data_IF_030817049520
#
_entry.id   IF_030817049520
#
_cell.length_a   1.000
_cell.length_b   1.000
_cell.length_c   1.000
_cell.angle_alpha   90.00
_cell.angle_beta   90.00
_cell.angle_gamma   90.00
#
_symmetry.space_group_name_H-M   'P 1'
#
loop_
_entity.id
_entity.type
_entity.pdbx_description
1 polymer ?
#
# COMPACT_ATOMS: atom_id res chain seq x y z
N UNK A 1 3.22 3.88 -18.92
CA UNK A 1 3.87 3.27 -17.45
C UNK A 1 4.66 4.84 -17.33
N UNK A 2 5.87 5.06 -18.26
CA UNK A 2 6.78 5.95 -17.97
C UNK A 2 6.40 7.83 -17.84
N UNK A 3 5.05 7.85 -18.73
CA UNK A 3 4.31 8.95 -18.44
C UNK A 3 4.22 9.47 -16.51
N UNK A 4 3.35 8.19 -16.52
CA UNK A 4 2.91 8.29 -14.54
C UNK A 4 4.21 8.31 -13.95
N UNK A 5 5.51 7.44 -14.50
CA UNK A 5 7.08 7.69 -13.59
C UNK A 5 7.52 8.91 -14.02
N UNK A 6 7.30 9.50 -14.86
CA UNK A 6 8.13 10.89 -15.25
C UNK A 6 9.64 10.23 -15.94
N UNK A 7 10.00 8.93 -16.12
CA UNK A 7 11.04 8.22 -16.72
C UNK A 7 10.86 7.75 -17.34
N UNK A 8 11.42 8.11 -19.11
CA UNK A 8 11.48 7.34 -20.43
C UNK A 8 12.15 6.28 -20.03
N UNK A 9 11.28 5.17 -20.54
CA UNK A 9 12.28 3.71 -20.45
C UNK A 9 11.88 2.91 -19.28
N UNK A 10 11.37 3.81 -18.57
CA UNK A 10 10.96 3.37 -16.71
C UNK A 10 10.48 1.71 -17.22
N UNK A 11 9.12 1.82 -18.20
CA UNK A 11 8.46 0.12 -17.85
C UNK A 11 9.51 -1.01 -18.74
N UNK A 12 10.56 -0.54 -19.88
CA UNK A 12 11.53 -1.19 -20.23
C UNK A 12 12.47 -2.11 -19.15
N UNK A 13 13.09 -0.80 -18.32
CA UNK A 13 14.05 -1.20 -17.16
C UNK A 13 12.83 -2.07 -16.38
N UNK A 14 11.42 -2.21 -15.92
CA UNK A 14 10.96 -3.10 -15.69
C UNK A 14 10.92 -4.29 -15.94
N UNK A 15 10.71 -4.48 -17.22
CA UNK A 15 10.50 -5.70 -17.90
C UNK A 15 12.67 -6.84 -17.89
N UNK A 16 13.43 -5.63 -18.30
CA UNK A 16 14.52 -6.19 -18.29
C UNK A 16 14.65 -6.49 -16.46
N UNK A 17 14.21 -6.22 -15.66
CA UNK A 17 14.86 -6.45 -14.29
C UNK A 17 13.68 -7.77 -13.59
N UNK A 18 12.58 -7.70 -14.20
CA UNK A 18 11.52 -9.37 -14.55
C UNK A 18 12.78 -10.61 -14.82
N UNK A 19 12.73 -10.20 -16.26
CA UNK A 19 13.71 -11.09 -16.62
C UNK A 19 15.33 -11.48 -15.84
N UNK A 20 15.86 -10.60 -15.59
CA UNK A 20 17.14 -11.26 -15.09
C UNK A 20 16.97 -11.61 -13.63
N UNK A 21 16.23 -11.32 -13.14
CA UNK A 21 15.65 -12.24 -11.84
C UNK A 21 15.03 -13.14 -11.97
N UNK A 22 14.17 -13.50 -12.99
CA UNK A 22 14.18 -15.17 -13.21
C UNK A 22 15.39 -15.88 -13.49
N UNK A 23 15.68 -15.57 -14.49
CA UNK A 23 17.32 -15.80 -14.90
C UNK A 23 18.21 -16.44 -13.70
N UNK A 24 18.43 -15.18 -12.57
CA UNK A 24 18.79 -15.53 -11.31
C UNK A 24 18.20 -16.49 -10.46
N UNK A 25 17.13 -17.39 -10.96
CA UNK A 25 16.32 -18.11 -9.81
C UNK A 25 15.71 -17.69 -8.50
N UNK A 26 15.28 -16.31 -8.88
CA UNK A 26 14.60 -15.63 -8.14
C UNK A 26 12.89 -15.47 -8.30
N UNK A 27 12.29 -15.35 -7.47
CA UNK A 27 10.55 -15.09 -7.25
C UNK A 27 10.47 -13.33 -7.55
N UNK A 28 9.87 -13.35 -8.38
CA UNK A 28 9.43 -12.04 -8.90
C UNK A 28 7.76 -11.74 -8.45
N UNK A 29 7.75 -10.28 -7.75
CA UNK A 29 6.37 -9.78 -7.59
C UNK A 29 6.46 -8.66 -8.82
N UNK A 30 5.20 -7.97 -8.61
CA UNK A 30 5.06 -7.07 -9.48
C UNK A 30 4.12 -6.06 -8.37
N UNK A 31 4.79 -4.95 -7.82
CA UNK A 31 3.47 -4.21 -6.82
C UNK A 31 3.24 -3.30 -8.08
N UNK A 32 1.51 -2.94 -7.65
CA UNK A 32 1.39 -1.41 -8.05
C UNK A 32 -0.20 -0.91 -7.50
N UNK A 33 -0.49 0.12 -7.87
CA UNK A 33 -1.31 0.61 -7.06
C UNK A 33 -3.04 0.68 -7.99
N UNK A 34 -4.16 0.87 -7.38
CA UNK A 34 -6.09 0.94 -8.20
C UNK A 34 -6.11 2.35 -7.81
N UNK A 35 -6.31 3.36 -8.61
CA UNK A 35 -7.05 4.42 -8.77
C UNK A 35 -8.27 4.13 -8.94
N UNK A 36 -9.31 4.71 -8.59
CA UNK A 36 -10.59 4.82 -8.79
C UNK A 36 -10.99 4.34 -10.79
N UNK A 37 -10.08 5.34 -11.43
CA UNK A 37 -10.41 5.34 -12.90
C UNK A 37 -9.92 4.19 -13.32
N UNK A 38 -9.03 3.75 -12.97
CA UNK A 38 -8.18 2.11 -13.50
C UNK A 38 -8.71 1.30 -12.74
N UNK A 39 -9.53 0.97 -11.75
CA UNK A 39 -10.56 -0.02 -11.37
C UNK A 39 -11.20 -0.28 -12.28
N UNK A 40 -12.03 0.78 -12.41
CA UNK A 40 -13.26 1.02 -13.23
C UNK A 40 -13.29 0.54 -14.62
N UNK A 41 -12.03 1.00 -15.22
CA UNK A 41 -11.65 0.65 -16.58
C UNK A 41 -10.54 -0.96 -16.78
N UNK A 42 -10.83 -1.89 -15.55
CA UNK A 42 -10.67 -2.76 -15.53
C UNK A 42 -9.12 -3.44 -16.11
N UNK A 43 -8.71 -2.27 -15.90
CA UNK A 43 -6.58 -2.13 -16.14
C UNK A 43 -5.94 -3.10 -15.62
N UNK A 44 -6.07 -4.07 -14.59
CA UNK A 44 -5.61 -4.93 -13.35
C UNK A 44 -5.27 -5.69 -14.86
N UNK A 45 -6.56 -6.39 -15.28
CA UNK A 45 -6.43 -7.73 -16.33
C UNK A 45 -5.18 -7.50 -17.33
N UNK A 46 -5.04 -6.50 -18.11
CA UNK A 46 -4.07 -6.30 -18.95
C UNK A 46 -2.84 -6.45 -18.52
N UNK A 47 -2.72 -5.53 -17.40
CA UNK A 47 -1.28 -5.65 -16.43
C UNK A 47 -1.08 -7.73 -15.94
N UNK A 48 -1.99 -8.31 -15.00
CA UNK A 48 -2.02 -9.43 -15.32
C UNK A 48 -1.40 -10.03 -16.34
N UNK A 49 -2.24 -9.81 -17.27
CA UNK A 49 -2.05 -11.12 -18.50
C UNK A 49 -0.63 -10.47 -19.20
N UNK A 50 0.18 -9.14 -19.01
CA UNK A 50 1.44 -8.93 -19.38
C UNK A 50 2.51 -9.75 -18.12
N UNK A 51 2.34 -9.44 -16.53
CA UNK A 51 2.55 -10.23 -16.24
C UNK A 51 3.14 -12.01 -16.14
N UNK A 52 2.05 -12.23 -16.58
CA UNK A 52 1.95 -13.68 -16.87
C UNK A 52 2.68 -14.21 -17.70
N UNK A 53 2.65 -13.22 -19.07
CA UNK A 53 3.84 -13.72 -20.01
C UNK A 53 5.06 -13.34 -19.86
N UNK A 54 5.37 -12.55 -18.49
CA UNK A 54 6.92 -12.56 -18.28
C UNK A 54 6.87 -13.56 -16.85
N UNK A 55 6.03 -14.28 -16.31
CA UNK A 55 6.36 -15.30 -15.72
C UNK A 55 6.53 -14.71 -14.19
N UNK A 56 5.89 -13.73 -13.73
CA UNK A 56 5.66 -13.21 -12.70
C UNK A 56 5.02 -13.84 -11.36
N UNK A 57 5.38 -14.27 -10.46
CA UNK A 57 4.76 -14.85 -8.97
C UNK A 57 3.55 -14.44 -8.85
N UNK A 58 3.65 -13.11 -8.60
CA UNK A 58 2.73 -12.35 -7.82
C UNK A 58 2.36 -11.12 -8.58
N UNK A 59 1.53 -10.76 -7.95
CA UNK A 59 0.69 -9.43 -8.49
C UNK A 59 0.18 -8.47 -7.28
N UNK A 60 1.06 -7.44 -6.77
CA UNK A 60 0.21 -6.89 -5.41
C UNK A 60 -0.86 -5.60 -5.97
N UNK A 61 -1.51 -5.30 -5.21
CA UNK A 61 -2.55 -4.15 -5.79
C UNK A 61 -2.77 -3.64 -4.88
N UNK A 62 -1.78 -2.41 -4.34
CA UNK A 62 -2.38 -1.04 -3.02
C UNK A 62 -3.41 -0.67 -3.51
N UNK A 63 -4.01 -0.14 -2.64
CA UNK A 63 -5.45 1.09 -3.10
C UNK A 63 -4.73 2.56 -3.30
N UNK A 64 -5.27 3.26 -4.01
CA UNK A 64 -4.55 4.55 -3.49
C UNK A 64 -4.88 5.84 -2.65
N UNK A 65 -3.89 5.80 -1.87
CA UNK A 65 -3.98 6.62 -0.80
C UNK A 65 -4.19 8.18 -0.66
N UNK A 66 -4.55 8.78 -0.44
CA UNK A 66 -4.48 10.19 -0.49
C UNK A 66 -2.96 10.68 0.92
N UNK A 67 -1.54 10.52 0.27
CA UNK A 67 -0.49 10.91 0.75
C UNK A 67 0.07 11.37 -0.33
N UNK A 68 1.52 12.22 0.23
CA UNK A 68 2.37 12.29 -0.23
C UNK A 68 2.28 13.04 -1.48
N UNK A 69 2.45 12.90 -2.93
CA UNK A 69 2.11 13.59 -4.40
C UNK A 69 0.70 13.87 -4.29
N UNK A 70 -0.14 12.59 -3.96
CA UNK A 70 -1.66 12.23 -4.03
C UNK A 70 -2.56 13.10 -3.24
N UNK A 71 -1.62 13.79 -2.42
CA UNK A 71 -2.31 13.92 -1.08
C UNK A 71 -3.64 15.23 -1.98
N UNK A 72 -2.92 15.69 -2.76
CA UNK A 72 -4.40 17.24 -3.24
C UNK A 72 -4.89 16.43 -4.64
N UNK A 73 -5.26 14.53 -4.60
CA UNK A 73 -5.95 14.76 -6.28
C UNK A 73 -7.01 14.38 -5.59
N UNK A 74 -7.98 14.34 -6.16
CA UNK A 74 -9.21 14.40 -6.21
C UNK A 74 -9.35 13.44 -6.84
N UNK A 75 -10.74 12.53 -6.70
CA UNK A 75 -11.10 11.31 -6.92
C UNK A 75 -10.37 9.98 -7.02
N UNK A 76 -9.01 10.43 -6.75
CA UNK A 76 -8.28 9.58 -6.89
C UNK A 76 -8.21 7.56 -6.46
N UNK A 77 -8.88 8.13 -4.69
CA UNK A 77 -8.83 6.47 -4.08
C UNK A 77 -10.19 5.96 -4.60
N UNK A 78 -9.92 5.07 -4.17
CA UNK A 78 -11.64 3.64 -4.39
C UNK A 78 -12.21 4.11 -3.40
N UNK A 79 -13.58 4.26 -4.58
CA UNK A 79 -14.62 4.33 -3.30
C UNK A 79 -15.53 2.24 -3.56
N UNK A 80 -16.35 2.67 -2.96
CA UNK A 80 -17.62 1.32 -3.07
C UNK A 80 -17.78 0.27 -4.58
N UNK A 81 -18.03 1.24 -5.50
CA UNK A 81 -18.38 0.81 -6.87
C UNK A 81 -16.82 0.33 -7.59
N UNK A 82 -15.62 0.87 -7.31
CA UNK A 82 -14.88 0.79 -8.26
C UNK A 82 -13.42 0.04 -7.20
N UNK A 83 -14.29 -0.46 -5.94
CA UNK A 83 -13.15 -1.63 -5.08
C UNK A 83 -14.28 -2.75 -5.56
N UNK A 84 -15.27 -2.92 -5.79
CA UNK A 84 -16.26 -4.23 -6.11
C UNK A 84 -15.98 -4.68 -7.40
N UNK A 85 -15.17 -3.75 -8.74
CA UNK A 85 -14.96 -3.92 -9.73
C UNK A 85 -13.73 -4.43 -9.53
N UNK A 86 -12.55 -4.04 -8.53
CA UNK A 86 -10.74 -4.48 -8.79
C UNK A 86 -11.30 -5.72 -7.35
N UNK A 87 -11.97 -6.48 -6.98
CA UNK A 87 -12.06 -7.51 -6.05
C UNK A 87 -12.54 -8.78 -7.19
N UNK A 88 -13.43 -8.12 -8.02
CA UNK A 88 -14.20 -8.67 -9.33
C UNK A 88 -13.00 -9.47 -10.25
N UNK A 89 -12.28 -8.05 -10.42
CA UNK A 89 -10.96 -8.86 -11.46
C UNK A 89 -9.94 -9.11 -11.22
N UNK A 90 -10.06 -9.52 -9.61
CA UNK A 90 -9.07 -9.88 -9.11
C UNK A 90 -9.11 -11.04 -9.04
N UNK A 91 -10.67 -11.72 -8.45
CA UNK A 91 -10.70 -13.35 -8.50
C UNK A 91 -11.16 -13.43 -9.84
N UNK A 92 -11.28 -12.60 -10.87
CA UNK A 92 -11.29 -13.57 -12.48
C UNK A 92 -9.88 -13.78 -13.08
N UNK A 93 -8.72 -12.94 -13.11
CA UNK A 93 -7.42 -12.99 -13.07
C UNK A 93 -6.61 -14.41 -12.44
N UNK A 94 -6.95 -14.41 -10.92
CA UNK A 94 -6.58 -15.55 -10.29
C UNK A 94 -7.34 -16.93 -10.62
N UNK A 95 -8.44 -17.19 -11.23
CA UNK A 95 -8.90 -18.30 -11.89
C UNK A 95 -8.23 -18.40 -13.31
N UNK A 96 -8.28 -17.25 -13.95
CA UNK A 96 -7.83 -17.54 -14.98
C UNK A 96 -6.18 -17.85 -15.53
N UNK A 97 -5.54 -17.82 -14.39
CA UNK A 97 -3.99 -18.26 -14.27
C UNK A 97 -3.82 -19.40 -13.13
N UNK A 98 -4.71 -20.25 -12.62
CA UNK A 98 -4.47 -20.87 -11.91
C UNK A 98 -3.57 -20.23 -10.60
N UNK A 99 -3.80 -19.38 -10.15
CA UNK A 99 -3.11 -18.42 -9.34
C UNK A 99 -1.64 -18.42 -9.67
N UNK A 100 -1.21 -18.59 -10.52
CA UNK A 100 0.15 -17.44 -11.19
C UNK A 100 0.08 -17.39 -12.22
N UNK A 101 1.00 -15.77 -12.33
CA UNK A 101 0.86 -14.88 -10.77
C UNK A 101 -0.84 -14.87 -10.10
N UNK A 102 -0.34 -14.66 -8.49
CA UNK A 102 -1.68 -14.95 -7.83
C UNK A 102 -1.83 -13.19 -7.62
N UNK A 103 -2.62 -12.84 -7.82
CA UNK A 103 -3.63 -11.20 -7.48
C UNK A 103 -3.72 -11.02 -6.63
N UNK A 104 -2.89 -10.32 -5.22
CA UNK A 104 -3.31 -9.99 -3.83
C UNK A 104 -3.73 -8.50 -4.25
N UNK A 105 -4.63 -7.87 -3.34
CA UNK A 105 -5.42 -6.65 -3.12
C UNK A 105 -5.23 -6.34 -1.96
N UNK A 106 -5.03 -4.66 -1.40
CA UNK A 106 -5.51 -4.52 -0.57
C UNK A 106 -6.26 -4.31 0.05
N UNK A 107 -7.58 -3.84 -1.11
CA UNK A 107 -8.80 -3.71 -0.86
C UNK A 107 -9.42 -5.40 -0.31
N UNK A 108 -8.36 -6.49 -0.83
CA UNK A 108 -9.14 -7.84 -0.40
C UNK A 108 -8.79 -7.97 1.42
N UNK A 109 -7.45 -7.37 1.75
CA UNK A 109 -6.67 -7.81 2.63
C UNK A 109 -7.59 -6.65 3.86
N UNK A 110 -8.14 -5.93 3.25
CA UNK A 110 -8.92 -4.74 4.18
C UNK A 110 -10.44 -4.95 4.14
N UNK A 111 -11.00 -5.86 3.43
CA UNK A 111 -12.34 -6.09 2.93
C UNK A 111 -12.92 -6.96 4.09
N UNK A 112 -12.18 -7.70 5.46
CA UNK A 112 -13.00 -8.63 6.27
C UNK A 112 -13.87 -10.30 5.77
N UNK A 113 -13.70 -10.34 4.47
CA UNK A 113 -14.31 -11.27 3.45
C UNK A 113 -13.04 -12.78 3.74
N UNK A 114 -13.75 -13.88 4.16
CA UNK A 114 -13.05 -15.18 4.58
C UNK A 114 -11.90 -14.80 5.62
N UNK A 115 -10.64 -15.21 4.81
CA UNK A 115 -9.62 -14.79 5.78
C UNK A 115 -9.35 -13.64 5.92
N UNK A 116 -9.61 -12.92 5.02
CA UNK A 116 -8.99 -11.26 5.23
C UNK A 116 -9.48 -10.65 6.68
N UNK A 117 -10.23 -11.08 7.42
CA UNK A 117 -10.53 -10.81 8.74
C UNK A 117 -10.01 -10.84 9.65
N UNK A 118 -8.85 -11.94 9.55
CA UNK A 118 -7.46 -11.86 10.42
C UNK A 118 -6.34 -10.48 9.94
N UNK A 119 -6.62 -10.29 8.78
CA UNK A 119 -5.49 -9.28 8.47
C UNK A 119 -6.08 -7.76 8.54
N UNK A 120 -6.83 -7.52 7.54
CA UNK A 120 -7.20 -5.82 8.20
C UNK A 120 -5.77 -5.01 7.39
N UNK A 121 -5.66 -4.04 8.46
CA UNK A 121 -4.88 -2.56 8.38
C UNK A 121 -3.58 -3.65 9.28
N UNK A 122 -2.41 -3.36 8.67
CA UNK A 122 -1.08 -3.88 9.32
C UNK A 122 -0.34 -2.80 10.12
N UNK A 123 -0.91 -1.34 9.97
CA UNK A 123 0.00 -0.45 10.44
C UNK A 123 0.07 -0.93 11.99
N UNK A 124 0.98 -0.47 12.65
CA UNK A 124 1.22 -0.91 14.24
C UNK A 124 1.18 -2.32 15.21
N UNK A 125 0.22 -3.31 14.49
CA UNK A 125 -0.60 -4.67 15.01
C UNK A 125 0.63 -5.41 14.24
N UNK A 126 0.69 -5.40 13.28
CA UNK A 126 1.39 -6.67 12.47
C UNK A 126 3.12 -5.79 11.28
N UNK A 127 2.99 -4.50 11.02
CA UNK A 127 4.04 -3.94 10.68
C UNK A 127 4.51 -2.57 11.13
N UNK A 128 5.43 -1.97 10.97
CA UNK A 128 5.95 -0.65 11.02
C UNK A 128 7.31 -0.55 9.88
N UNK A 129 7.12 0.48 10.13
CA UNK A 129 8.40 1.23 8.95
C UNK A 129 9.14 2.39 9.40
N UNK A 130 10.40 2.03 9.04
CA UNK A 130 11.37 2.78 9.47
C UNK A 130 12.01 3.65 8.01
N UNK A 131 11.91 5.03 8.36
CA UNK A 131 12.19 5.80 7.10
C UNK A 131 13.71 6.10 6.62
N UNK A 132 14.46 6.19 5.93
CA UNK A 132 16.22 6.69 5.86
C UNK A 132 16.64 7.34 6.88
N UNK A 133 15.98 8.48 7.49
CA UNK A 133 16.73 9.24 8.40
C UNK A 133 16.21 8.55 9.95
N UNK A 134 15.96 7.66 9.82
CA UNK A 134 14.94 6.84 11.12
C UNK A 134 14.29 6.80 11.89
N UNK A 135 13.25 7.58 11.21
CA UNK A 135 12.16 7.53 11.60
C UNK A 135 11.29 6.68 12.17
N UNK A 136 10.39 6.25 13.11
CA UNK A 136 9.70 4.81 13.39
C UNK A 136 8.37 5.26 13.17
N UNK A 137 7.73 4.98 12.31
CA UNK A 137 6.35 4.98 11.74
C UNK A 137 5.43 3.72 11.85
N UNK A 138 3.90 4.06 11.90
CA UNK A 138 3.19 3.32 11.87
C UNK A 138 3.04 2.21 10.93
N UNK A 139 3.05 2.40 9.72
CA UNK A 139 3.31 2.29 8.41
C UNK A 139 4.02 3.12 7.32
N UNK A 140 4.32 3.00 6.10
CA UNK A 140 4.36 4.00 5.34
C UNK A 140 4.16 4.99 4.37
N UNK A 141 2.64 5.03 4.61
CA UNK A 141 1.56 5.60 4.18
C UNK A 141 1.12 6.61 5.63
N UNK A 142 1.75 6.88 6.38
CA UNK A 142 1.36 7.58 7.99
C UNK A 142 2.36 8.28 7.92
N UNK A 143 2.51 9.72 7.60
CA UNK A 143 3.22 10.38 7.92
C UNK A 143 3.40 11.36 9.56
N UNK A 144 3.64 9.62 9.99
CA UNK A 144 3.68 10.12 11.85
C UNK A 144 5.08 9.54 12.20
N UNK A 145 5.41 10.15 13.41
CA UNK A 145 7.03 9.47 14.25
C UNK A 145 6.45 9.36 15.23
N UNK A 146 6.86 8.17 15.85
CA UNK A 146 6.67 7.65 17.23
C UNK A 146 8.48 8.03 17.96
N UNK A 147 9.03 8.54 17.18
CA UNK A 147 10.51 8.60 17.51
C UNK A 147 11.65 8.28 16.69
N UNK A 148 12.81 7.89 16.87
CA UNK A 148 13.96 7.76 16.03
C UNK A 148 14.86 6.18 16.37
N UNK A 149 14.78 5.19 15.75
CA UNK A 149 16.16 4.01 15.90
C UNK A 149 17.07 4.22 16.38
N UNK A 150 17.79 5.91 15.82
CA UNK A 150 19.04 6.33 15.78
C UNK A 150 19.25 6.40 17.55
N UNK A 151 18.34 6.61 18.54
CA UNK A 151 18.12 7.02 20.00
C UNK A 151 17.61 6.42 20.87
N UNK A 152 16.54 5.27 20.03
CA UNK A 152 15.57 4.57 21.06
C UNK A 152 15.82 3.48 20.51
N UNK A 153 15.58 2.11 20.75
CA UNK A 153 15.03 0.39 20.54
C UNK A 153 13.92 0.51 19.99
N UNK A 154 13.74 -0.50 19.10
CA UNK A 154 13.12 -1.01 18.03
C UNK A 154 11.94 -1.27 18.94
N UNK A 155 12.36 -2.12 20.05
CA UNK A 155 10.76 -2.40 21.08
C UNK A 155 10.27 -1.42 21.86
N UNK A 156 10.99 -0.41 22.76
CA UNK A 156 10.82 0.73 23.15
C UNK A 156 9.25 1.65 22.28
N UNK A 157 10.12 1.50 20.70
CA UNK A 157 8.50 2.78 19.99
C UNK A 157 7.98 1.27 19.53
N UNK A 158 7.89 0.37 19.44
CA UNK A 158 7.14 -0.53 19.26
C UNK A 158 5.61 -0.80 20.06
N UNK A 159 6.79 -0.75 21.51
CA UNK A 159 5.89 -0.70 22.75
C UNK A 159 5.15 0.83 22.69
N UNK A 160 5.38 1.80 22.48
CA UNK A 160 4.74 3.22 22.86
C UNK A 160 4.06 3.10 21.65
N UNK A 161 3.96 2.59 20.28
CA UNK A 161 2.90 2.81 18.97
C UNK A 161 1.85 1.79 19.19
N UNK A 162 2.16 0.89 19.80
CA UNK A 162 1.05 0.01 20.27
C UNK A 162 -0.23 0.46 21.74
N UNK A 163 0.43 1.16 22.16
CA UNK A 163 -0.31 1.42 23.24
C UNK A 163 -1.11 2.69 23.25
N UNK A 164 -0.50 3.81 21.83
CA UNK A 164 -0.75 4.93 21.43
C UNK A 164 -2.55 4.54 21.20
N UNK A 165 -3.76 5.21 21.43
CA UNK A 165 -5.06 5.50 21.29
C UNK A 165 -4.94 5.08 19.84
N UNK A 166 -4.27 5.85 18.97
CA UNK A 166 -4.56 5.92 17.22
C UNK A 166 -4.60 4.04 17.21
N UNK A 167 -3.73 3.45 17.66
CA UNK A 167 -3.03 1.96 16.96
C UNK A 167 -3.12 1.00 17.89
N UNK A 168 -3.49 1.49 19.26
CA UNK A 168 -3.70 -0.02 19.95
C UNK A 168 -5.38 -1.04 19.68
N UNK A 169 -5.79 -0.40 18.88
CA UNK A 169 -6.61 -1.44 18.61
C UNK A 169 -6.38 -1.68 17.01
N UNK A 170 -6.63 -3.08 16.82
CA UNK A 170 -6.54 -3.68 15.38
C UNK A 170 -7.61 -2.95 14.21
N UNK A 171 -7.61 -2.29 13.11
CA UNK A 171 -8.56 -2.17 12.48
C UNK A 171 -8.69 -2.86 10.73
N UNK A 172 -9.69 -3.28 10.45
CA UNK A 172 -10.22 -3.83 9.51
C UNK A 172 -9.88 -3.08 7.94
N UNK A 173 -9.54 -2.00 8.02
CA UNK A 173 -9.94 -0.86 7.25
C UNK A 173 -8.51 -0.18 7.36
N UNK A 174 -7.90 0.18 5.88
CA UNK A 174 -6.78 0.93 6.40
C UNK A 174 -7.09 2.49 6.77
N UNK A 175 -6.38 2.97 7.59
CA UNK A 175 -6.27 3.55 8.58
C UNK A 175 -6.08 5.51 8.13
N UNK A 176 -5.46 5.01 6.79
CA UNK A 176 -5.47 6.11 6.16
C UNK A 176 -6.36 6.53 4.83
N UNK A 177 -7.59 5.23 5.24
CA UNK A 177 -8.60 5.60 4.46
C UNK A 177 -10.19 5.90 5.66
N UNK A 178 -9.61 6.15 6.44
CA UNK A 178 -10.95 6.66 7.83
C UNK A 178 -10.78 8.04 7.04
N UNK A 179 -12.01 8.41 7.22
CA UNK A 179 -12.00 10.08 7.48
C UNK A 179 -11.76 10.62 8.79
N UNK A 180 -12.26 9.69 9.84
CA UNK A 180 -12.31 10.04 10.95
C UNK A 180 -10.45 10.37 11.78
N UNK A 181 -10.36 9.22 11.75
CA UNK A 181 -8.36 9.17 11.70
C UNK A 181 -7.67 10.09 11.33
N UNK A 182 -8.00 10.23 9.72
CA UNK A 182 -7.29 11.66 9.08
C UNK A 182 -7.39 12.82 9.72
N UNK A 183 -8.94 13.37 10.08
CA UNK A 183 -9.18 14.45 10.38
C UNK A 183 -8.55 14.63 11.99
N UNK A 184 -8.42 13.73 12.28
CA UNK A 184 -7.77 13.39 13.66
C UNK A 184 -6.24 13.67 13.80
N UNK A 185 -5.69 13.26 13.12
CA UNK A 185 -4.17 13.01 13.07
C UNK A 185 -3.23 13.38 11.62
N UNK A 186 -3.81 13.04 10.56
CA UNK A 186 -3.02 13.45 9.62
C UNK A 186 -3.68 15.17 9.46
N UNK A 187 -5.35 15.28 8.98
CA UNK A 187 -5.45 16.54 8.19
C UNK A 187 -5.18 18.06 9.64
N UNK A 188 -4.50 17.19 10.55
CA UNK A 188 -4.41 18.30 11.58
C UNK A 188 -2.73 18.57 11.62
N UNK A 189 -2.02 18.29 10.37
CA UNK A 189 -0.97 18.14 10.42
C UNK A 189 -0.29 20.00 9.90
N UNK A 190 0.65 20.42 10.74
CA UNK A 190 0.81 22.04 9.71
C UNK A 190 1.32 21.71 8.07
N UNK A 191 0.86 22.55 7.58
CA UNK A 191 0.86 22.56 6.15
C UNK A 191 2.35 22.51 5.58
N UNK A 192 3.23 23.00 6.23
CA UNK A 192 4.73 23.52 6.10
C UNK A 192 5.38 22.37 7.27
N UNK A 193 5.06 21.71 8.13
CA UNK A 193 5.83 20.63 8.54
C UNK A 193 6.82 19.93 8.26
N UNK A 194 7.71 19.68 8.93
CA UNK A 194 8.75 18.68 8.16
C UNK A 194 7.65 16.75 8.41
N UNK A 195 8.02 15.97 7.57
CA UNK A 195 7.54 14.88 7.43
C UNK A 195 8.71 13.88 7.77
N UNK A 196 8.14 12.32 8.62
CA UNK A 196 7.32 12.42 9.17
C UNK A 196 7.04 13.41 10.85
N UNK A 197 5.64 13.77 10.77
CA UNK A 197 5.90 14.87 11.86
C UNK A 197 5.36 13.78 13.70
N UNK A 198 6.50 14.33 14.03
CA UNK A 198 5.80 13.94 15.85
C UNK A 198 4.60 13.66 15.85
N UNK A 199 4.24 12.48 16.51
CA UNK A 199 3.18 12.44 17.22
C UNK A 199 2.36 12.94 18.42
N UNK A 200 3.50 12.65 18.91
CA UNK A 200 3.65 13.54 20.61
C UNK A 200 2.79 15.11 20.16
N UNK A 201 3.27 15.93 18.95
CA UNK A 201 3.20 17.27 18.67
C UNK A 201 1.64 17.21 18.51
N UNK A 202 1.06 16.40 17.99
CA UNK A 202 -0.54 16.73 17.72
C UNK A 202 -1.85 16.68 18.99
#
# INVERSE_FOLDING_TARGET
HDRLRGLNGAFRAVEEGVRNALDAGLLVGISTYATRQNALSHNIIPIADLCAQWGVHEISIFDAIKTGGLSNQENITLNRVSRKVLLKDSLLVNKKYQKIPRVITQSWTNSGSGFSRFIGCLAANRQFHITAQGDFTPCDFTPLSFGNVRTESVKSLWEKLIRHPAYCQHQLSCRMQDPFFRKQYIDTIPEKADLPYAISDL
#
